data_IF_063056910909
#
_entry.id   IF_063056910909
#
_cell.length_a   1.000
_cell.length_b   1.000
_cell.length_c   1.000
_cell.angle_alpha   90.00
_cell.angle_beta   90.00
_cell.angle_gamma   90.00
#
_symmetry.space_group_name_H-M   'P 1'
#
loop_
_entity.id
_entity.type
_entity.pdbx_description
1 polymer ?
#
# COMPACT_ATOMS: atom_id res chain seq x y z
N UNK A 1 -5.47 -4.02 -11.10
CA UNK A 1 -5.87 -5.94 -11.25
C UNK A 1 -4.64 -6.26 -11.26
N UNK A 2 -4.38 -7.43 -10.18
CA UNK A 2 -2.95 -7.44 -10.09
C UNK A 2 -1.83 -8.62 -11.08
N UNK A 3 -3.17 -9.36 -12.11
CA UNK A 3 -2.43 -9.69 -12.97
C UNK A 3 -1.98 -10.80 -12.99
N UNK A 4 -1.92 -11.59 -11.74
CA UNK A 4 -0.76 -12.58 -11.09
C UNK A 4 0.25 -12.20 -11.38
N UNK A 5 0.60 -11.15 -10.97
CA UNK A 5 2.18 -10.58 -10.68
C UNK A 5 2.11 -10.26 -9.16
N UNK A 6 3.17 -11.05 -8.40
CA UNK A 6 2.98 -10.75 -6.85
C UNK A 6 3.54 -9.88 -6.29
N UNK A 7 4.41 -9.02 -7.28
CA UNK A 7 4.50 -7.43 -6.90
C UNK A 7 4.22 -6.19 -7.33
N UNK A 8 2.90 -6.74 -7.94
CA UNK A 8 2.47 -5.54 -8.85
C UNK A 8 0.59 -5.15 -7.46
N UNK A 9 1.59 -4.55 -6.27
CA UNK A 9 0.69 -3.50 -5.48
C UNK A 9 0.86 -2.13 -6.12
N UNK A 10 -0.28 -1.46 -5.35
CA UNK A 10 -0.72 -0.51 -5.74
C UNK A 10 0.53 0.18 -6.55
N UNK A 11 1.33 1.04 -5.61
CA UNK A 11 2.73 1.48 -5.47
C UNK A 11 3.51 0.99 -6.73
N UNK A 12 3.91 -0.07 -6.65
CA UNK A 12 4.73 -1.01 -7.58
C UNK A 12 4.38 -0.95 -8.68
N UNK A 13 3.10 -1.46 -9.26
CA UNK A 13 2.33 -0.46 -10.46
C UNK A 13 2.56 0.90 -10.85
N UNK A 14 2.19 1.75 -9.42
CA UNK A 14 2.13 3.11 -9.70
C UNK A 14 3.99 3.77 -10.97
N UNK A 15 4.54 3.25 -10.12
CA UNK A 15 6.06 2.96 -10.35
C UNK A 15 6.60 2.53 -11.30
N UNK A 16 5.80 1.28 -11.80
CA UNK A 16 6.35 1.08 -13.22
C UNK A 16 5.80 1.62 -14.30
N UNK A 17 4.62 1.71 -14.18
CA UNK A 17 3.49 2.89 -14.93
C UNK A 17 4.63 4.57 -15.55
N UNK A 18 5.08 5.13 -14.64
CA UNK A 18 6.15 6.08 -14.44
C UNK A 18 7.06 5.90 -15.24
N UNK A 19 7.45 4.53 -15.53
CA UNK A 19 9.14 4.34 -16.40
C UNK A 19 9.83 4.05 -16.25
N UNK A 20 11.17 4.18 -16.93
CA UNK A 20 12.48 4.45 -16.73
C UNK A 20 12.81 6.15 -16.21
N UNK A 21 12.84 6.97 -15.29
CA UNK A 21 12.99 8.06 -14.45
C UNK A 21 14.48 8.08 -13.93
N UNK A 22 15.80 8.90 -14.63
CA UNK A 22 17.09 9.38 -13.92
C UNK A 22 17.02 9.31 -12.43
N UNK A 23 16.22 10.06 -11.72
CA UNK A 23 15.44 10.72 -10.90
C UNK A 23 14.41 10.78 -10.09
N UNK A 24 13.52 10.55 -8.75
CA UNK A 24 11.90 10.79 -8.70
C UNK A 24 12.24 11.98 -7.40
N UNK A 25 13.25 12.64 -7.62
CA UNK A 25 13.20 14.19 -6.76
C UNK A 25 12.44 14.85 -7.38
N UNK A 26 11.31 15.50 -6.10
CA UNK A 26 10.50 16.58 -6.50
C UNK A 26 9.10 15.31 -6.87
N UNK A 27 9.08 14.63 -6.72
CA UNK A 27 8.02 13.72 -6.40
C UNK A 27 6.94 13.28 -5.39
N UNK A 28 5.46 13.22 -5.29
CA UNK A 28 5.23 12.84 -4.11
C UNK A 28 4.25 11.51 -4.76
N UNK A 29 4.45 10.55 -3.89
CA UNK A 29 3.77 9.17 -3.94
C UNK A 29 2.08 9.44 -3.43
N UNK A 30 0.69 8.85 -4.24
CA UNK A 30 0.04 8.59 -3.74
C UNK A 30 -0.56 7.26 -3.72
N UNK A 31 -1.30 7.03 -2.21
CA UNK A 31 -1.24 5.48 -2.42
C UNK A 31 -3.12 5.99 -1.23
N UNK A 32 -3.90 4.65 -1.69
CA UNK A 32 -5.15 4.56 -1.08
C UNK A 32 -5.02 4.07 0.51
N UNK A 33 -3.56 3.31 0.84
CA UNK A 33 -3.20 2.32 1.75
C UNK A 33 -1.89 2.83 2.34
N UNK A 34 -2.16 2.41 3.36
CA UNK A 34 -0.84 2.57 3.94
C UNK A 34 0.31 1.70 3.31
N UNK A 35 1.38 1.90 2.55
CA UNK A 35 2.47 0.98 2.32
C UNK A 35 2.70 -0.43 3.14
N UNK A 36 2.64 -1.76 2.58
CA UNK A 36 3.51 -2.72 2.90
C UNK A 36 4.97 -2.54 3.38
N UNK A 37 5.71 -3.38 3.40
CA UNK A 37 7.47 -3.26 3.63
C UNK A 37 7.51 -3.50 2.34
N UNK A 38 7.48 -4.01 1.29
CA UNK A 38 8.04 -3.86 -0.20
C UNK A 38 7.71 -2.65 -0.45
N UNK A 39 6.78 -2.00 -0.69
CA UNK A 39 6.78 -0.54 -0.90
C UNK A 39 7.06 0.13 -0.66
N UNK A 40 6.75 0.20 1.00
CA UNK A 40 7.95 1.20 1.74
C UNK A 40 9.01 0.98 1.36
N UNK A 41 10.12 0.19 1.12
CA UNK A 41 11.27 0.01 0.75
C UNK A 41 11.52 0.61 -0.58
N UNK A 42 10.45 0.13 -1.68
CA UNK A 42 10.81 1.14 -2.86
C UNK A 42 10.69 2.43 -2.99
N UNK A 43 10.21 3.02 -2.28
CA UNK A 43 9.31 4.22 -2.07
C UNK A 43 10.80 4.99 -1.47
N UNK A 44 11.62 4.37 -0.37
CA UNK A 44 12.51 4.84 0.22
C UNK A 44 13.82 4.86 -0.79
N UNK A 45 14.31 3.68 -1.47
CA UNK A 45 15.13 3.25 -2.28
C UNK A 45 15.20 4.37 -3.47
N UNK A 46 13.76 4.80 -3.81
CA UNK A 46 13.83 5.95 -5.76
C UNK A 46 13.87 7.21 -4.52
N UNK A 47 13.92 7.36 -3.64
CA UNK A 47 14.12 8.56 -2.73
C UNK A 47 12.75 9.75 -2.96
N UNK A 48 11.87 9.25 -3.07
CA UNK A 48 10.33 10.11 -2.70
C UNK A 48 9.94 10.28 -1.70
N UNK A 49 10.22 12.36 -1.35
CA UNK A 49 10.49 12.88 -0.14
C UNK A 49 8.98 13.44 0.31
N UNK A 50 8.08 12.80 -0.24
CA UNK A 50 6.17 13.36 0.23
C UNK A 50 5.78 11.61 -0.48
N UNK A 51 5.28 11.32 0.93
CA UNK A 51 4.17 10.65 0.47
C UNK A 51 2.36 10.97 1.10
N UNK A 52 1.37 10.91 0.08
CA UNK A 52 0.18 10.72 0.73
C UNK A 52 -0.66 9.47 0.97
N UNK A 53 -1.15 9.22 2.00
CA UNK A 53 -1.75 8.23 2.35
C UNK A 53 -3.46 8.38 2.99
N UNK A 54 -4.38 7.82 1.52
CA UNK A 54 -5.46 7.30 2.08
C UNK A 54 -5.78 7.09 3.69
N UNK A 55 -5.42 6.11 4.06
CA UNK A 55 -6.14 5.07 5.27
C UNK A 55 -5.03 4.60 5.72
N UNK A 56 -4.87 3.92 7.17
CA UNK A 56 -3.89 2.97 7.54
C UNK A 56 -4.58 2.27 8.72
N UNK A 57 -6.13 2.38 8.57
CA UNK A 57 -6.99 2.08 9.61
C UNK A 57 -7.02 0.06 9.37
N UNK A 58 -7.30 0.12 8.06
CA UNK A 58 -7.80 -1.20 7.49
C UNK A 58 -6.21 -2.48 7.01
N UNK A 59 -5.39 -1.20 6.66
CA UNK A 59 -3.86 -1.78 7.12
C UNK A 59 -3.22 -1.29 7.42
N UNK A 60 -2.36 -1.12 8.75
CA UNK A 60 -1.59 0.00 9.05
C UNK A 60 0.18 -0.14 8.31
N UNK A 61 0.32 -0.76 8.05
CA UNK A 61 2.09 -0.76 8.15
C UNK A 61 2.56 -0.25 8.50
N UNK A 62 3.92 0.27 8.77
CA UNK A 62 4.39 1.18 9.28
C UNK A 62 5.21 2.60 8.55
N UNK A 63 4.35 3.08 8.99
CA UNK A 63 4.31 4.56 8.71
C UNK A 63 5.51 5.59 9.31
N UNK A 64 6.07 5.50 10.16
CA UNK A 64 6.58 5.70 11.58
C UNK A 64 8.40 5.76 10.40
N UNK A 65 8.57 4.53 9.74
CA UNK A 65 10.12 4.54 8.94
C UNK A 65 10.21 5.49 8.00
N UNK A 66 8.88 6.36 7.59
CA UNK A 66 9.66 7.38 6.68
C UNK A 66 9.44 8.40 7.44
N UNK A 67 9.36 8.70 8.77
CA UNK A 67 9.67 10.06 9.23
C UNK A 67 11.01 10.12 9.75
N UNK A 68 11.56 8.53 10.33
CA UNK A 68 12.85 8.32 10.44
C UNK A 68 14.07 8.89 9.58
N UNK A 69 13.63 8.49 8.03
CA UNK A 69 13.62 8.79 6.96
C UNK A 69 13.82 10.03 6.26
N UNK A 70 13.14 10.91 6.66
CA UNK A 70 12.97 12.28 5.98
C UNK A 70 12.50 12.44 4.75
N UNK A 71 11.26 11.29 5.24
CA UNK A 71 9.88 11.62 3.87
C UNK A 71 9.11 12.33 4.86
N UNK A 72 8.38 13.25 4.50
CA UNK A 72 7.20 14.10 4.79
C UNK A 72 5.99 13.26 4.36
N UNK A 73 5.18 11.98 5.68
CA UNK A 73 3.73 11.73 5.40
C UNK A 73 2.63 12.54 5.80
N UNK A 74 1.80 12.29 4.74
CA UNK A 74 0.41 13.13 4.88
C UNK A 74 -0.69 11.83 5.39
N UNK A 75 -1.59 11.63 6.29
CA UNK A 75 -2.20 10.41 6.55
C UNK A 75 -3.82 11.40 6.16
N UNK A 76 -4.59 11.07 5.33
CA UNK A 76 -5.47 11.72 5.28
C UNK A 76 -6.71 11.46 5.69
N UNK A 77 -7.09 9.88 6.10
CA UNK A 77 -7.88 8.89 6.99
C UNK A 77 -9.33 8.94 6.54
N UNK A 78 -9.13 9.26 4.98
CA UNK A 78 -9.97 9.42 4.00
C UNK A 78 -11.05 8.07 4.49
N UNK A 79 -12.25 8.85 4.54
CA UNK A 79 -13.78 7.58 4.99
C UNK A 79 -13.49 6.46 3.51
N UNK A 80 -13.71 7.26 2.58
CA UNK A 80 -14.15 6.57 1.37
C UNK A 80 -12.91 5.18 0.77
N UNK A 81 -11.77 5.47 1.23
CA UNK A 81 -10.43 5.06 1.30
C UNK A 81 -10.65 3.68 1.97
N UNK A 82 -11.13 3.67 3.11
CA UNK A 82 -11.37 3.31 4.63
C UNK A 82 -12.48 1.76 3.94
N UNK A 83 -13.90 2.93 3.28
CA UNK A 83 -15.06 2.01 3.37
C UNK A 83 -14.71 0.63 2.06
N UNK A 84 -13.87 1.22 1.00
CA UNK A 84 -13.49 0.56 -0.25
C UNK A 84 -12.54 -0.50 0.21
N UNK A 85 -11.48 -0.31 0.57
CA UNK A 85 -11.19 -1.31 2.00
C UNK A 85 -11.92 -2.71 2.08
N UNK A 86 -12.55 -2.28 3.25
CA UNK A 86 -13.35 -2.51 3.96
C UNK A 86 -14.63 -3.79 3.40
N UNK A 87 -14.95 -3.01 2.52
CA UNK A 87 -15.58 -3.99 1.14
C UNK A 87 -14.51 -4.97 0.73
N UNK A 88 -13.51 -4.52 0.48
CA UNK A 88 -12.87 -5.15 -0.53
C UNK A 88 -12.32 -6.85 0.21
N UNK A 89 -12.02 -6.43 1.80
CA UNK A 89 -11.20 -7.61 2.57
C UNK A 89 -12.57 -8.42 2.76
N UNK A 90 -13.31 -8.01 3.24
CA UNK A 90 -14.67 -8.53 3.09
C UNK A 90 -15.39 -9.52 2.39
N UNK A 91 -15.22 -9.18 1.07
CA UNK A 91 -15.82 -9.81 -0.04
C UNK A 91 -15.17 -10.87 -0.85
N UNK A 92 -13.43 -10.35 -0.44
CA UNK A 92 -12.55 -10.97 -1.51
C UNK A 92 -11.13 -11.38 -0.12
N UNK A 93 -11.35 -12.00 0.88
CA UNK A 93 -10.67 -12.00 2.27
C UNK A 93 -9.71 -13.07 1.55
N UNK A 94 -9.65 -14.12 0.69
CA UNK A 94 -8.74 -15.01 0.50
C UNK A 94 -7.53 -14.16 -0.52
N UNK A 95 -8.07 -13.29 -1.32
CA UNK A 95 -7.42 -12.61 -2.45
C UNK A 95 -6.48 -11.35 -1.31
N UNK A 96 -7.32 -10.93 -0.69
CA UNK A 96 -6.71 -10.10 0.53
C UNK A 96 -4.96 -10.46 1.09
N UNK A 97 -5.91 -11.75 1.99
CA UNK A 97 -4.60 -12.43 2.32
C UNK A 97 -3.21 -12.83 1.36
N UNK A 98 -3.46 -13.30 0.37
CA UNK A 98 -2.40 -13.85 -0.91
C UNK A 98 -1.98 -12.17 -1.04
N UNK A 99 -2.48 -11.31 -0.90
CA UNK A 99 -2.03 -9.74 -1.52
C UNK A 99 -0.56 -9.35 -0.17
N UNK A 100 -0.90 -10.15 1.00
CA UNK A 100 -0.01 -9.72 1.75
C UNK A 100 0.81 -10.77 2.19
N UNK A 101 1.04 -12.22 1.01
CA UNK A 101 1.45 -13.28 1.87
C UNK A 101 1.25 -14.02 3.04
N UNK A 102 -0.27 -13.30 3.56
CA UNK A 102 -1.09 -14.32 4.48
C UNK A 102 -1.76 -15.75 4.22
N UNK A 103 -1.86 -16.76 5.09
CA UNK A 103 -3.05 -18.02 5.31
C UNK A 103 -4.24 -17.32 4.93
N UNK A 104 -5.07 -17.82 4.26
CA UNK A 104 -6.62 -17.18 4.22
C UNK A 104 -7.05 -17.30 5.98
N UNK A 105 -7.75 -16.66 6.24
CA UNK A 105 -8.54 -16.72 7.45
C UNK A 105 -9.05 -18.10 7.77
N UNK A 106 -8.75 -18.81 8.83
CA UNK A 106 -9.89 -20.39 8.93
C UNK A 106 -11.27 -19.55 8.50
N UNK A 107 -12.48 -20.59 7.71
CA UNK A 107 -13.76 -20.81 7.27
C UNK A 107 -14.17 -20.44 9.21
N UNK A 108 -14.63 -19.47 9.37
CA UNK A 108 -15.30 -19.56 10.70
C UNK A 108 -16.81 -20.72 10.41
N UNK A 109 -16.49 -21.93 11.39
CA UNK A 109 -17.34 -22.90 10.77
C UNK A 109 -18.55 -22.37 11.23
N UNK A 110 -19.43 -22.27 10.44
CA UNK A 110 -21.16 -21.79 10.74
C UNK A 110 -21.52 -22.95 11.29
N UNK A 111 -21.07 -23.03 12.93
CA UNK A 111 -22.22 -23.45 13.71
C UNK A 111 -23.67 -22.67 13.75
#
# INVERSE_FOLDING_TARGET
MQRNDPIAHGEMACLRNAGRLASYEGATLYTTLSPCEMCTGAILLFGIKRLVVGEATTFAGDLSVFAERGVEVVLLDDSRCKDLMAEFQKRFPEVWAEDIGEPPAPAESLS
#
